data_IF_461725892019
#
_entry.id   IF_461725892019
#
_cell.length_a   1.000
_cell.length_b   1.000
_cell.length_c   1.000
_cell.angle_alpha   90.00
_cell.angle_beta   90.00
_cell.angle_gamma   90.00
#
_symmetry.space_group_name_H-M   'P 1'
#
loop_
_entity.id
_entity.type
_entity.pdbx_description
1 polymer ?
#
# COMPACT_ATOMS: atom_id res chain seq x y z
N UNK A 1 -6.01 17.47 -5.88
CA UNK A 1 -7.18 16.86 -5.18
C UNK A 1 -7.30 15.58 -5.94
N UNK A 2 -7.41 14.58 -5.23
CA UNK A 2 -7.27 13.00 -6.42
C UNK A 2 -8.46 12.79 -6.01
N UNK A 3 -9.37 13.02 -6.72
CA UNK A 3 -11.00 12.54 -6.30
C UNK A 3 -10.78 10.83 -6.65
N UNK A 4 -10.96 10.43 -5.08
CA UNK A 4 -11.41 8.84 -4.94
C UNK A 4 -12.11 8.54 -6.03
N UNK A 5 -12.83 8.04 -6.26
CA UNK A 5 -13.70 7.60 -7.41
C UNK A 5 -14.74 6.47 -6.51
N UNK A 6 -14.98 7.13 -5.60
CA UNK A 6 -15.90 6.72 -4.22
C UNK A 6 -16.67 5.43 -5.58
N UNK A 7 -16.98 3.71 -4.92
CA UNK A 7 -17.70 2.96 -5.49
C UNK A 7 -19.34 3.74 -5.53
N UNK A 8 -19.74 3.16 -6.73
CA UNK A 8 -20.93 3.55 -6.62
C UNK A 8 -22.31 2.41 -5.29
N UNK A 9 -23.05 3.18 -5.26
CA UNK A 9 -23.66 2.94 -3.94
C UNK A 9 -24.21 1.68 -4.24
N UNK A 10 -24.83 1.08 -5.62
CA UNK A 10 -24.99 -0.43 -5.95
C UNK A 10 -23.99 -1.24 -6.18
N UNK A 11 -22.76 -0.67 -6.46
CA UNK A 11 -21.64 -1.78 -6.33
C UNK A 11 -21.52 -2.49 -4.89
N UNK A 12 -21.33 -1.36 -3.98
CA UNK A 12 -21.28 -1.54 -2.37
C UNK A 12 -22.61 -2.53 -1.69
N UNK A 13 -23.50 -2.29 -2.33
CA UNK A 13 -25.02 -3.39 -1.80
C UNK A 13 -24.28 -4.44 -2.59
N UNK A 14 -24.29 -4.83 -3.84
CA UNK A 14 -24.21 -6.18 -4.30
C UNK A 14 -22.77 -6.69 -3.68
N UNK A 15 -21.60 -5.85 -3.49
CA UNK A 15 -20.42 -6.80 -2.74
C UNK A 15 -20.86 -6.94 -1.58
N UNK A 16 -21.68 -6.51 -0.91
CA UNK A 16 -21.73 -6.92 0.91
C UNK A 16 -22.61 -8.06 0.68
N UNK A 17 -24.30 -8.12 -0.48
CA UNK A 17 -25.07 -8.87 -0.36
C UNK A 17 -24.49 -10.61 -0.76
N UNK A 18 -23.35 -10.42 -1.94
CA UNK A 18 -22.42 -11.90 -2.49
C UNK A 18 -21.39 -12.18 -0.90
N UNK A 19 -21.19 -11.23 -0.21
CA UNK A 19 -20.48 -11.89 0.59
C UNK A 19 -21.26 -12.45 2.04
N UNK A 20 -22.53 -11.60 1.96
CA UNK A 20 -23.01 -12.60 3.11
C UNK A 20 -23.76 -13.91 2.65
N UNK A 21 -24.03 -13.78 1.08
CA UNK A 21 -24.68 -15.41 0.80
C UNK A 21 -23.56 -16.26 0.56
N UNK A 22 -22.35 -15.71 0.47
CA UNK A 22 -20.95 -16.65 0.47
C UNK A 22 -21.14 -17.59 1.94
N UNK A 23 -21.04 -16.21 3.06
CA UNK A 23 -20.40 -17.03 4.58
C UNK A 23 -21.99 -17.62 4.82
N UNK A 24 -23.02 -17.24 4.74
CA UNK A 24 -24.30 -17.77 4.69
C UNK A 24 -24.52 -19.36 4.75
N UNK A 25 -23.95 -19.42 2.92
CA UNK A 25 -24.06 -20.73 2.28
C UNK A 25 -22.92 -21.48 3.22
N UNK A 26 -21.92 -21.01 3.64
CA UNK A 26 -20.78 -21.89 3.90
C UNK A 26 -20.79 -22.27 5.86
N UNK A 27 -21.62 -21.39 6.39
CA UNK A 27 -21.14 -21.30 7.83
C UNK A 27 -22.92 -20.86 8.66
N UNK A 28 -23.23 -20.05 8.05
CA UNK A 28 -24.81 -19.47 9.09
C UNK A 28 -25.81 -19.32 8.25
N UNK A 29 -26.82 -20.22 7.94
CA UNK A 29 -27.95 -19.91 7.02
C UNK A 29 -28.74 -18.80 7.40
N UNK A 30 -28.93 -17.63 8.45
CA UNK A 30 -29.78 -17.00 8.98
C UNK A 30 -28.80 -15.70 8.10
N UNK A 31 -27.84 -15.71 7.57
CA UNK A 31 -27.09 -14.53 6.93
C UNK A 31 -27.25 -14.69 5.78
N UNK A 32 -27.87 -15.80 5.06
CA UNK A 32 -28.22 -15.64 3.94
C UNK A 32 -30.13 -14.36 3.36
N UNK A 33 -30.17 -14.68 5.06
CA UNK A 33 -31.58 -13.50 4.80
C UNK A 33 -31.46 -11.85 4.96
N UNK A 34 -30.07 -11.71 5.65
CA UNK A 34 -29.73 -10.56 5.92
C UNK A 34 -28.63 -10.12 4.64
N UNK A 35 -28.05 -11.30 3.93
CA UNK A 35 -27.57 -11.05 2.17
C UNK A 35 -29.06 -10.55 1.21
N UNK A 36 -30.46 -11.09 1.63
CA UNK A 36 -31.13 -11.08 0.71
C UNK A 36 -31.98 -9.42 1.14
N UNK A 37 -32.54 -9.31 2.11
CA UNK A 37 -32.52 -7.87 2.30
C UNK A 37 -31.40 -6.59 2.07
N UNK A 38 -30.56 -6.94 2.23
CA UNK A 38 -29.27 -5.71 1.40
C UNK A 38 -29.40 -6.21 0.19
N UNK A 39 -29.95 -7.19 -0.37
CA UNK A 39 -29.96 -7.20 -1.88
C UNK A 39 -31.40 -6.43 -2.08
N UNK A 40 -32.71 -6.54 -1.55
CA UNK A 40 -33.57 -6.02 -2.16
C UNK A 40 -33.40 -4.42 -1.66
N UNK A 41 -33.04 -4.00 -0.43
CA UNK A 41 -32.31 -2.39 -0.58
C UNK A 41 -31.66 -2.05 -0.85
N UNK A 42 -30.64 -2.83 -1.79
CA UNK A 42 -29.81 -2.21 -3.41
C UNK A 42 -30.94 -1.97 -4.32
N UNK A 43 -31.56 -2.94 -5.01
CA UNK A 43 -32.29 -2.95 -5.60
C UNK A 43 -33.57 -1.30 -5.78
N UNK A 44 -34.04 -1.43 -4.46
CA UNK A 44 -34.98 -0.53 -4.33
C UNK A 44 -34.03 0.86 -3.93
N UNK A 45 -33.28 1.07 -3.02
CA UNK A 45 -33.04 2.62 -2.75
C UNK A 45 -31.84 1.93 -2.11
N UNK A 46 -30.92 1.97 -2.91
CA UNK A 46 -29.20 2.23 -2.44
C UNK A 46 -28.75 3.19 -2.13
N UNK A 47 -29.64 4.32 -2.20
CA UNK A 47 -28.91 5.48 -1.58
C UNK A 47 -28.88 5.10 0.36
N UNK A 48 -29.49 4.51 0.55
CA UNK A 48 -29.77 4.42 2.44
C UNK A 48 -28.88 3.61 2.35
N UNK A 49 -27.88 2.96 1.87
CA UNK A 49 -26.36 2.30 2.00
C UNK A 49 -25.24 3.35 1.65
N UNK A 50 -25.84 5.08 1.83
CA UNK A 50 -24.52 5.61 1.52
C UNK A 50 -23.95 6.14 2.72
N UNK A 51 -24.40 5.95 3.98
CA UNK A 51 -24.12 6.80 5.11
C UNK A 51 -23.01 4.94 5.61
N UNK A 52 -23.67 4.03 5.71
CA UNK A 52 -23.06 2.73 5.82
C UNK A 52 -21.69 2.64 5.07
N UNK A 53 -21.60 2.79 3.78
CA UNK A 53 -20.86 2.89 2.82
C UNK A 53 -19.83 3.88 2.93
N UNK A 54 -19.85 5.20 3.70
CA UNK A 54 -18.98 6.16 3.81
C UNK A 54 -18.67 5.51 5.34
N UNK A 55 -19.40 4.95 6.17
CA UNK A 55 -18.18 4.39 7.72
C UNK A 55 -17.55 3.48 7.32
N UNK A 56 -17.75 2.78 6.25
CA UNK A 56 -17.45 1.76 5.32
C UNK A 56 -15.61 1.84 4.89
N UNK A 57 -15.56 2.88 4.01
CA UNK A 57 -14.25 3.13 3.40
C UNK A 57 -13.35 3.84 4.30
N UNK A 58 -14.36 4.99 5.58
CA UNK A 58 -13.16 5.80 6.47
C UNK A 58 -12.80 4.46 7.52
N UNK A 59 -13.58 3.59 7.53
CA UNK A 59 -13.00 2.45 8.39
C UNK A 59 -12.35 1.98 7.43
N UNK A 60 -12.12 1.25 6.39
CA UNK A 60 -10.80 0.94 5.59
C UNK A 60 -9.49 1.91 5.27
N UNK A 61 -9.67 3.22 5.57
CA UNK A 61 -8.54 4.45 5.52
C UNK A 61 -8.13 3.97 6.58
N UNK A 62 -8.66 4.20 7.74
CA UNK A 62 -8.16 4.16 9.19
C UNK A 62 -6.92 2.86 8.92
N UNK A 63 -7.79 1.77 8.81
CA UNK A 63 -6.89 0.54 9.09
C UNK A 63 -5.89 0.38 8.13
N UNK A 64 -5.72 1.00 6.82
CA UNK A 64 -4.49 1.43 5.96
C UNK A 64 -3.53 1.74 6.44
N UNK A 65 -3.87 3.24 7.28
CA UNK A 65 -3.53 3.97 8.38
C UNK A 65 -2.17 3.01 8.99
N UNK A 66 -2.38 2.08 9.60
CA UNK A 66 -2.05 1.09 10.40
C UNK A 66 -1.28 0.20 9.88
N UNK A 67 -1.90 -0.48 8.98
CA UNK A 67 -1.32 -1.89 7.93
C UNK A 67 -0.72 -1.00 7.05
N UNK A 68 -0.16 -0.33 6.71
CA UNK A 68 0.97 0.20 5.93
C UNK A 68 1.98 0.62 6.27
N UNK A 69 2.27 1.09 7.41
CA UNK A 69 3.48 1.15 8.35
C UNK A 69 4.08 -0.12 8.97
N UNK A 70 3.13 -0.93 9.29
CA UNK A 70 3.32 -2.47 9.96
C UNK A 70 3.86 -3.04 8.60
N UNK A 71 3.53 -3.23 7.24
CA UNK A 71 4.14 -3.71 6.26
C UNK A 71 5.62 -3.17 5.37
N UNK A 72 5.47 -2.25 6.00
CA UNK A 72 6.77 -1.18 5.54
C UNK A 72 7.51 -1.91 6.56
N UNK A 73 7.46 -2.18 7.71
CA UNK A 73 8.14 -2.53 9.14
C UNK A 73 8.68 -4.10 8.75
N UNK A 74 7.98 -4.63 8.19
CA UNK A 74 7.75 -6.08 7.98
C UNK A 74 8.49 -6.25 6.86
N UNK A 75 8.41 -5.15 5.99
CA UNK A 75 9.74 -5.53 4.50
C UNK A 75 10.78 -5.22 5.33
N UNK A 76 11.08 -4.10 5.67
CA UNK A 76 12.36 -3.81 6.40
C UNK A 76 12.79 -4.33 6.89
N UNK A 77 12.34 -5.00 8.08
CA UNK A 77 13.20 -6.37 8.95
C UNK A 77 13.21 -7.44 8.26
N UNK A 78 12.68 -7.78 7.65
CA UNK A 78 12.49 -9.14 6.74
C UNK A 78 13.31 -9.00 5.30
N UNK A 79 13.42 -8.28 4.56
CA UNK A 79 14.12 -8.33 3.86
C UNK A 79 15.40 -7.06 3.81
N UNK A 80 15.27 -5.98 3.81
CA UNK A 80 16.33 -4.88 3.88
C UNK A 80 17.52 -5.45 5.41
N UNK A 81 16.67 -5.26 6.41
CA UNK A 81 17.60 -6.00 7.98
C UNK A 81 18.25 -7.38 7.37
N UNK A 82 18.75 -8.30 6.85
CA UNK A 82 19.06 -9.38 6.69
C UNK A 82 19.67 -9.09 5.30
N UNK A 83 19.50 -8.48 4.82
CA UNK A 83 20.53 -8.17 3.37
C UNK A 83 21.93 -7.32 4.02
N UNK A 84 21.57 -6.07 4.77
CA UNK A 84 22.35 -5.47 5.55
C UNK A 84 22.90 -5.91 6.40
N UNK A 85 23.34 -6.97 7.08
CA UNK A 85 23.36 -8.12 8.09
C UNK A 85 25.03 -8.96 6.58
N UNK A 86 24.29 -8.90 5.54
CA UNK A 86 25.05 -9.91 4.70
C UNK A 86 25.68 -8.68 4.35
N UNK A 87 25.76 -7.63 3.55
CA UNK A 87 26.63 -6.78 3.29
C UNK A 87 27.94 -6.61 4.63
N UNK A 88 27.59 -6.51 5.92
CA UNK A 88 27.92 -6.01 6.82
C UNK A 88 29.08 -7.28 7.06
N UNK A 89 28.47 -8.49 7.07
CA UNK A 89 29.57 -9.75 7.58
C UNK A 89 30.22 -9.75 6.06
N UNK A 90 29.79 -8.95 4.62
CA UNK A 90 30.93 -9.37 3.75
C UNK A 90 32.05 -7.99 3.72
N UNK A 91 32.28 -7.26 4.84
CA UNK A 91 33.10 -5.98 4.65
C UNK A 91 32.52 -5.37 3.48
N UNK A 92 30.90 -5.19 3.01
CA UNK A 92 30.52 -4.18 2.01
C UNK A 92 30.16 -2.80 2.20
N UNK A 93 30.84 -1.99 2.78
CA UNK A 93 30.27 -0.71 2.89
C UNK A 93 29.82 -0.02 1.94
N UNK A 94 28.51 -0.25 1.54
CA UNK A 94 27.59 0.44 0.31
C UNK A 94 27.70 2.06 0.55
N UNK A 95 28.03 2.28 1.53
CA UNK A 95 27.40 3.69 1.60
C UNK A 95 28.57 4.72 2.55
N UNK A 96 29.67 3.70 2.24
CA UNK A 96 31.60 4.28 2.97
C UNK A 96 30.84 5.29 4.33
N UNK A 97 30.18 4.80 4.99
CA UNK A 97 29.70 5.60 6.50
C UNK A 97 30.73 5.29 7.72
N UNK A 98 31.52 4.25 7.37
CA UNK A 98 32.99 4.54 8.42
C UNK A 98 33.14 6.13 8.64
N UNK A 99 33.92 5.89 9.89
CA UNK A 99 34.39 7.30 9.86
C UNK A 99 36.09 7.23 9.92
N UNK A 100 36.70 7.92 8.90
CA UNK A 100 38.06 7.95 8.58
C UNK A 100 38.96 8.99 8.79
N UNK A 101 39.26 9.20 9.96
CA UNK A 101 40.29 10.01 10.69
C UNK A 101 41.78 10.72 9.92
N UNK A 102 42.09 9.73 9.46
CA UNK A 102 43.40 9.97 8.41
C UNK A 102 42.81 10.25 7.29
N UNK A 103 41.87 9.94 6.56
CA UNK A 103 41.37 10.61 4.79
C UNK A 103 41.14 12.35 4.88
N UNK A 104 42.26 12.99 3.65
CA UNK A 104 42.37 13.89 3.80
C UNK A 104 40.75 14.70 3.36
N UNK A 105 39.97 13.97 2.57
CA UNK A 105 39.11 14.38 2.41
C UNK A 105 37.59 13.24 1.67
N UNK A 106 36.73 12.79 1.99
CA UNK A 106 35.83 11.89 1.71
C UNK A 106 35.36 12.06 -0.03
N UNK A 107 35.83 13.49 -0.52
CA UNK A 107 35.37 13.51 -1.77
C UNK A 107 36.02 12.32 -2.84
N UNK A 108 34.93 11.45 -3.03
CA UNK A 108 34.95 10.40 -4.13
C UNK A 108 35.07 11.33 -5.48
N UNK A 109 36.44 10.82 -6.35
CA UNK A 109 36.89 11.48 -7.71
C UNK A 109 36.43 10.38 -8.80
N UNK A 110 35.49 11.08 -9.33
CA UNK A 110 34.97 10.33 -10.43
C UNK A 110 35.63 10.42 -11.32
N UNK A 111 36.11 9.47 -12.04
CA UNK A 111 36.62 9.06 -13.40
C UNK A 111 36.26 7.72 -14.13
N UNK A 112 35.90 8.21 -15.73
CA UNK A 112 35.85 9.62 -16.07
C UNK A 112 34.99 10.50 -15.19
N UNK A 113 35.58 11.35 -15.59
CA UNK A 113 34.86 12.55 -15.43
C UNK A 113 33.14 12.89 -16.23
N UNK A 114 32.40 13.38 -15.54
CA UNK A 114 30.95 13.04 -15.82
C UNK A 114 30.61 13.93 -17.38
N UNK A 115 29.47 13.24 -17.35
CA UNK A 115 29.00 13.59 -19.32
C UNK A 115 29.59 15.18 -19.58
N UNK A 116 30.00 15.19 -20.95
CA UNK A 116 30.64 16.09 -21.95
C UNK A 116 29.39 17.48 -21.72
N UNK A 117 29.59 18.76 -21.79
CA UNK A 117 28.72 19.50 -21.21
C UNK A 117 27.60 19.31 -23.13
N UNK A 118 28.06 19.22 -23.87
CA UNK A 118 27.08 18.84 -24.87
C UNK A 118 26.55 17.74 -24.70
N UNK A 119 26.14 16.76 -23.84
CA UNK A 119 25.31 15.70 -23.51
C UNK A 119 24.10 16.83 -23.36
N UNK A 120 23.46 17.51 -23.11
CA UNK A 120 22.68 17.83 -22.41
C UNK A 120 21.58 18.88 -23.67
N UNK A 121 22.66 18.83 -24.94
CA UNK A 121 21.97 19.53 -26.39
C UNK A 121 20.88 18.45 -26.69
N UNK A 122 20.97 16.89 -26.32
CA UNK A 122 20.33 16.15 -26.77
C UNK A 122 19.00 15.31 -26.08
N UNK A 123 18.97 16.02 -25.01
CA UNK A 123 17.68 15.99 -24.59
C UNK A 123 16.38 15.84 -24.93
N UNK A 124 16.18 16.43 -25.82
CA UNK A 124 14.66 16.95 -25.93
C UNK A 124 14.43 17.24 -27.34
#
# INVERSE_FOLDING_TARGET
MTTALMPSDRKFGWTFAALFFLVGAFAHPWMMAVGAVLAVITLTRAHWLAPLKHAWMKFGELLNKVVSPVVMAVIFFVVFTPVAFVMRLTGRDALARAYEPASPSYWKRRDPPGPSEDSFKNLF
#
